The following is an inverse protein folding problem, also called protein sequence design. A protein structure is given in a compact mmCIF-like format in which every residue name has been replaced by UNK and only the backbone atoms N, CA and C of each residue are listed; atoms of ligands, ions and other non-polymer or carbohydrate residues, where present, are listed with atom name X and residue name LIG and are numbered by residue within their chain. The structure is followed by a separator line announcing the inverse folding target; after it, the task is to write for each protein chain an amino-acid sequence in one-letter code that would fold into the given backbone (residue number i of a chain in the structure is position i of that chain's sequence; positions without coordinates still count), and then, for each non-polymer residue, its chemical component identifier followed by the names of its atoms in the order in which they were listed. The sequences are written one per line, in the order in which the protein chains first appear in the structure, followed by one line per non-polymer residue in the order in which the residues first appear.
data_IF_062277134864
#
_entry.id   IF_062277134864
#
_cell.length_a   1.000
_cell.length_b   1.000
_cell.length_c   1.000
_cell.angle_alpha   90.00
_cell.angle_beta   90.00
_cell.angle_gamma   90.00
#
_symmetry.space_group_name_H-M   'P 1'
#
loop_
_entity.id
_entity.type
_entity.pdbx_description
1 polymer ?
#
# COMPACT_ATOMS: atom_id res chain seq x y z
N UNK A 1 5.56 9.51 -22.77
CA UNK A 1 5.95 10.46 -21.23
C UNK A 1 4.88 10.92 -21.18
N UNK A 2 3.57 10.93 -21.43
CA UNK A 2 2.29 11.91 -20.78
C UNK A 2 1.48 10.39 -20.13
N UNK A 3 1.47 9.33 -20.67
CA UNK A 3 0.59 8.40 -19.79
C UNK A 3 0.95 7.96 -18.20
N UNK A 4 2.37 8.15 -17.82
CA UNK A 4 2.49 7.31 -16.64
C UNK A 4 2.22 8.63 -15.75
N UNK A 5 2.41 10.44 -16.37
CA UNK A 5 2.13 11.06 -15.44
C UNK A 5 0.42 11.19 -15.10
N UNK A 6 -0.38 10.93 -15.80
CA UNK A 6 -1.62 10.77 -15.69
C UNK A 6 -2.29 9.69 -15.11
N UNK A 7 -1.55 8.26 -15.36
CA UNK A 7 -1.89 7.59 -14.24
C UNK A 7 -1.29 7.67 -12.15
N UNK A 8 -0.49 8.57 -12.37
CA UNK A 8 0.19 9.12 -10.80
C UNK A 8 -1.05 10.18 -10.44
N UNK A 9 -2.42 10.92 -10.70
CA UNK A 9 -2.85 12.06 -10.74
C UNK A 9 -3.91 11.31 -10.03
N UNK A 10 -4.95 10.34 -10.06
CA UNK A 10 -5.60 9.34 -9.71
C UNK A 10 -5.55 8.38 -8.36
N UNK A 11 -4.22 7.99 -8.03
CA UNK A 11 -4.02 6.98 -7.43
C UNK A 11 -3.97 7.25 -5.92
N UNK A 12 -4.85 7.18 -5.55
CA UNK A 12 -5.14 7.88 -3.39
C UNK A 12 -4.89 7.02 -2.55
N UNK A 13 -3.77 6.57 -1.90
CA UNK A 13 -3.59 5.66 -0.80
C UNK A 13 -4.32 6.16 1.02
N UNK A 14 -4.62 5.54 1.49
CA UNK A 14 -4.91 5.97 2.89
C UNK A 14 -4.40 6.91 3.48
N UNK A 15 -4.46 7.61 3.97
CA UNK A 15 -3.67 8.74 5.06
C UNK A 15 -3.04 9.85 3.93
N UNK A 16 -2.96 9.85 2.21
CA UNK A 16 -2.75 10.82 1.80
C UNK A 16 -2.91 12.10 1.96
N UNK A 17 -4.13 11.90 2.60
CA UNK A 17 -5.44 13.75 2.30
C UNK A 17 -5.81 13.65 4.19
N UNK A 18 -6.10 14.58 4.54
CA UNK A 18 -6.63 14.88 5.66
C UNK A 18 -8.18 14.92 5.40
N UNK A 19 -8.92 13.74 6.20
CA UNK A 19 -10.37 14.13 6.33
C UNK A 19 -11.12 15.31 6.66
N UNK A 20 -9.66 16.21 6.99
CA UNK A 20 -10.30 17.88 7.23
C UNK A 20 -10.17 18.72 6.30
N UNK A 21 -9.84 18.35 5.09
CA UNK A 21 -9.90 19.20 4.06
C UNK A 21 -11.18 19.67 3.13
N UNK A 22 -11.19 21.18 3.33
CA UNK A 22 -12.64 22.06 3.46
C UNK A 22 -13.28 21.49 1.84
N UNK A 23 -12.81 20.91 1.13
CA UNK A 23 -13.39 20.22 -0.87
C UNK A 23 -14.01 18.71 -0.06
N UNK A 24 -13.51 18.01 1.17
CA UNK A 24 -14.13 16.67 0.81
C UNK A 24 -14.99 16.98 2.44
N UNK A 25 -15.56 17.89 2.95
CA UNK A 25 -16.97 18.09 3.78
C UNK A 25 -17.90 17.57 3.13
N UNK A 26 -18.48 17.00 3.24
CA UNK A 26 -20.18 16.59 3.16
C UNK A 26 -20.90 17.75 3.61
N UNK A 27 -21.18 18.98 2.93
CA UNK A 27 -21.86 20.54 2.99
C UNK A 27 -23.60 19.89 2.43
N UNK A 28 -24.41 20.23 3.34
CA UNK A 28 -25.65 19.83 2.66
C UNK A 28 -26.04 20.92 1.83
N UNK A 29 -26.40 20.29 0.43
CA UNK A 29 -26.30 21.51 -0.79
C UNK A 29 -27.35 20.64 -1.86
N UNK A 30 -27.71 21.52 -3.18
CA UNK A 30 -29.15 21.03 -3.93
C UNK A 30 -28.19 19.74 -4.68
N UNK A 31 -27.33 19.19 -4.91
CA UNK A 31 -27.02 18.09 -5.49
C UNK A 31 -27.22 17.07 -4.28
N UNK A 32 -27.90 16.56 -4.05
CA UNK A 32 -28.45 15.72 -3.07
C UNK A 32 -27.19 14.14 -3.66
N UNK A 33 -26.21 13.76 -3.42
CA UNK A 33 -25.56 12.76 -3.28
C UNK A 33 -26.45 11.51 -2.77
N UNK A 34 -26.02 10.71 -3.78
CA UNK A 34 -27.23 9.06 -3.05
C UNK A 34 -26.25 8.78 -1.62
N UNK A 35 -27.60 8.41 -0.68
CA UNK A 35 -27.23 7.61 0.43
C UNK A 35 -25.61 6.78 0.16
N UNK A 36 -25.80 5.92 -0.90
CA UNK A 36 -24.12 5.20 -1.28
C UNK A 36 -23.27 6.17 -1.35
N UNK A 37 -23.26 7.20 -2.20
CA UNK A 37 -22.23 8.07 -2.66
C UNK A 37 -21.60 8.65 -1.27
N UNK A 38 -22.83 8.94 -0.30
CA UNK A 38 -22.39 9.85 1.03
C UNK A 38 -21.59 8.57 1.55
N UNK A 39 -21.56 7.23 1.84
CA UNK A 39 -21.38 6.15 2.47
C UNK A 39 -19.79 5.53 2.26
N UNK A 40 -19.77 5.68 0.56
CA UNK A 40 -18.90 6.15 0.15
C UNK A 40 -17.54 6.76 0.40
N UNK A 41 -17.48 7.97 0.19
CA UNK A 41 -16.93 9.42 0.58
C UNK A 41 -16.73 9.25 1.96
N UNK A 42 -17.85 8.98 2.90
CA UNK A 42 -17.50 8.59 4.22
C UNK A 42 -16.39 7.49 4.68
N UNK A 43 -16.69 6.18 3.91
CA UNK A 43 -15.83 5.45 4.28
C UNK A 43 -14.14 5.90 3.82
N UNK A 44 -13.88 6.26 2.26
CA UNK A 44 -12.71 6.80 2.20
C UNK A 44 -12.25 8.15 3.20
N UNK A 45 -12.85 8.63 3.42
CA UNK A 45 -12.00 9.38 4.69
C UNK A 45 -11.56 8.71 6.42
N UNK A 46 -13.00 7.62 6.38
CA UNK A 46 -12.12 7.03 7.68
C UNK A 46 -10.76 6.12 7.37
N UNK A 47 -10.70 5.55 6.10
CA UNK A 47 -9.80 4.81 5.83
C UNK A 47 -8.39 6.14 5.39
N UNK A 48 -8.23 7.32 5.37
CA UNK A 48 -7.29 8.14 5.38
C UNK A 48 -7.29 8.63 6.91
N UNK A 49 -8.16 8.56 7.55
CA UNK A 49 -8.29 9.27 9.16
C UNK A 49 -7.26 7.66 9.85
N UNK A 50 -7.58 6.86 9.74
CA UNK A 50 -7.34 5.52 10.39
C UNK A 50 -5.68 5.35 9.79
N UNK A 51 -5.12 5.74 8.81
CA UNK A 51 -3.74 5.39 8.06
C UNK A 51 -2.90 6.61 8.86
N UNK A 52 -3.55 7.83 9.28
CA UNK A 52 -3.14 9.04 9.75
C UNK A 52 -2.69 8.63 11.32
N UNK A 53 -3.78 8.65 11.81
CA UNK A 53 -4.34 8.04 13.47
C UNK A 53 -3.15 6.80 13.67
N UNK A 54 -2.98 6.03 13.40
CA UNK A 54 -2.35 4.71 13.30
C UNK A 54 -0.69 5.33 13.02
N UNK A 55 -0.14 5.94 12.06
CA UNK A 55 0.98 6.48 12.24
C UNK A 55 1.58 7.33 13.22
N UNK A 56 0.81 8.29 13.38
CA UNK A 56 0.80 9.16 14.50
C UNK A 56 0.90 8.43 16.09
N UNK A 57 0.29 7.47 16.30
CA UNK A 57 0.20 6.84 17.88
C UNK A 57 0.45 5.57 17.83
N UNK A 58 0.52 4.86 16.91
CA UNK A 58 0.68 3.31 16.32
C UNK A 58 -0.56 2.62 16.41
N UNK A 59 -0.57 1.40 16.49
CA UNK A 59 -1.67 0.82 16.83
C UNK A 59 -2.35 0.78 17.52
N UNK A 60 -1.58 0.41 19.01
CA UNK A 60 -2.16 0.22 20.30
C UNK A 60 -2.88 1.49 21.05
N UNK A 61 -2.02 2.25 20.68
CA UNK A 61 -2.68 4.20 20.42
C UNK A 61 -3.72 4.43 20.04
N UNK A 62 -4.04 3.66 18.84
CA UNK A 62 -4.91 4.66 17.99
C UNK A 62 -6.29 4.36 18.85
N UNK A 63 -7.33 5.65 18.53
CA UNK A 63 -8.46 5.32 19.57
C UNK A 63 -9.42 5.52 18.08
N UNK A 64 -10.77 4.95 18.51
CA UNK A 64 -11.80 5.30 17.51
C UNK A 64 -12.02 6.58 17.44
N UNK A 65 -11.96 7.21 18.71
CA UNK A 65 -12.60 8.84 18.58
C UNK A 65 -11.35 9.71 17.96
N UNK A 66 -9.89 9.18 18.14
CA UNK A 66 -9.35 10.00 17.17
C UNK A 66 -9.51 9.73 15.83
N UNK A 67 -9.32 9.01 15.61
CA UNK A 67 -9.61 8.57 13.96
C UNK A 67 -11.10 9.17 13.46
N UNK A 68 -12.18 9.36 14.01
CA UNK A 68 -13.43 9.82 14.09
C UNK A 68 -13.27 11.68 13.90
N UNK A 69 -12.65 11.64 14.47
CA UNK A 69 -12.21 13.45 14.50
C UNK A 69 -11.11 13.60 13.11
N UNK A 70 -9.91 12.46 13.01
CA UNK A 70 -9.54 13.41 12.04
C UNK A 70 -9.99 12.66 10.57
N UNK A 71 -10.82 12.02 10.23
CA UNK A 71 -12.06 11.50 9.33
C UNK A 71 -13.07 12.42 9.46
N UNK A 72 -13.21 13.26 10.31
CA UNK A 72 -14.50 14.72 10.62
C UNK A 72 -15.80 13.74 10.47
N UNK A 73 -16.09 12.81 10.83
CA UNK A 73 -17.11 11.76 11.16
C UNK A 73 -17.88 11.26 12.27
N UNK A 74 -18.97 10.91 12.62
CA UNK A 74 -19.36 10.85 14.20
C UNK A 74 -19.24 9.20 14.00
N UNK A 75 -19.00 9.34 15.90
CA UNK A 75 -18.76 7.71 16.26
C UNK A 75 -19.98 6.54 15.89
N UNK A 76 -21.09 6.91 15.43
CA UNK A 76 -22.08 6.50 15.15
C UNK A 76 -21.83 6.04 13.52
N UNK A 77 -21.40 6.97 12.68
CA UNK A 77 -21.23 6.33 11.23
C UNK A 77 -19.70 5.81 11.14
N UNK A 78 -18.71 5.38 11.83
CA UNK A 78 -17.90 4.31 12.09
C UNK A 78 -18.60 3.41 12.26
N UNK A 79 -19.20 3.27 13.65
CA UNK A 79 -19.88 1.74 13.34
C UNK A 79 -21.05 1.09 12.14
N UNK A 80 -21.75 2.39 11.88
CA UNK A 80 -22.09 1.54 10.23
C UNK A 80 -21.20 0.96 9.74
N UNK A 81 -19.89 1.47 9.26
CA UNK A 81 -18.63 1.19 8.02
C UNK A 81 -18.00 0.19 8.74
N UNK A 82 -17.94 0.18 10.06
CA UNK A 82 -16.38 -0.70 10.79
C UNK A 82 -17.21 -1.45 11.71
N UNK A 83 -17.15 -3.13 12.21
CA UNK A 83 -16.98 -2.91 13.36
C UNK A 83 -16.44 -2.97 14.97
N UNK A 84 -15.35 -2.24 14.18
CA UNK A 84 -14.26 -2.16 15.45
C UNK A 84 -12.72 -1.29 14.61
N UNK A 85 -12.23 -1.01 15.37
CA UNK A 85 -10.58 -0.38 14.81
C UNK A 85 -10.09 -1.48 14.28
N UNK A 86 -9.84 -2.93 14.69
CA UNK A 86 -9.47 -3.73 13.88
C UNK A 86 -9.85 -4.15 12.55
N UNK A 87 -10.97 -3.97 12.20
CA UNK A 87 -11.99 -4.06 11.01
C UNK A 87 -11.19 -2.91 9.91
N UNK A 88 -11.58 -1.54 10.75
CA UNK A 88 -10.83 -0.01 10.18
C UNK A 88 -9.93 -0.44 9.51
N UNK A 89 -8.72 -0.95 10.25
CA UNK A 89 -6.91 -0.58 10.06
C UNK A 89 -6.67 -1.73 8.96
N UNK A 90 -7.52 -3.34 8.75
CA UNK A 90 -7.03 -3.92 7.87
C UNK A 90 -8.11 -3.61 6.51
N UNK A 91 -9.14 -2.90 6.69
CA UNK A 91 -9.94 -2.60 5.64
C UNK A 91 -8.72 -1.35 5.04
N UNK A 92 -8.51 -0.35 5.45
CA UNK A 92 -6.83 0.52 4.76
C UNK A 92 -6.00 -0.18 4.58
N UNK A 93 -5.81 -0.49 4.91
CA UNK A 93 -4.25 -1.69 4.63
C UNK A 93 -4.40 -2.44 2.89
N UNK A 94 -5.93 -3.14 3.16
CA UNK A 94 -5.78 -3.91 1.88
C UNK A 94 -6.78 -2.95 0.74
N UNK A 95 -7.07 -1.97 1.41
CA UNK A 95 -7.65 -1.49 0.17
C UNK A 95 -6.08 -0.28 -0.32
N UNK A 96 -5.21 -0.01 0.57
CA UNK A 96 -4.43 0.83 0.03
C UNK A 96 -3.05 -0.25 -0.73
N UNK A 97 -2.91 -1.08 -0.24
CA UNK A 97 -2.20 -2.47 -0.76
C UNK A 97 -2.47 -3.15 -2.11
N UNK A 98 -3.95 -2.88 -2.19
CA UNK A 98 -4.00 -3.41 -3.66
C UNK A 98 -3.83 -2.46 -4.43
N UNK A 99 -4.01 -0.95 -4.19
CA UNK A 99 -3.93 -0.06 -5.27
C UNK A 99 -2.38 0.21 -5.86
N UNK A 100 -1.71 0.10 -4.75
CA UNK A 100 -0.16 -0.27 -5.00
C UNK A 100 0.43 -1.36 -5.84
N UNK A 101 -0.48 -2.40 -5.67
CA UNK A 101 -0.06 -3.57 -6.34
C UNK A 101 -0.28 -3.57 -7.23
N UNK A 102 -1.63 -2.70 -7.65
CA UNK A 102 -2.44 -2.32 -9.20
C UNK A 102 -1.11 -1.69 -10.06
N UNK A 103 -0.74 -0.57 -9.13
CA UNK A 103 0.41 0.83 -10.27
C UNK A 103 1.54 0.01 -10.40
N UNK A 104 2.25 -1.14 -9.55
CA UNK A 104 3.05 -1.70 -9.87
C UNK A 104 2.65 -2.47 -10.98
N UNK A 105 1.43 -3.20 -11.04
CA UNK A 105 1.24 -3.96 -12.53
C UNK A 105 1.34 -3.39 -13.75
N UNK A 106 0.75 -2.42 -13.93
CA UNK A 106 0.71 -1.27 -14.77
C UNK A 106 1.69 -0.74 -15.45
N UNK A 107 2.83 -0.34 -14.18
CA UNK A 107 4.65 -0.15 -14.87
C UNK A 107 5.28 -1.32 -15.20
N UNK A 108 4.86 -2.35 -14.73
CA UNK A 108 5.41 -3.49 -14.73
C UNK A 108 4.83 -3.76 -16.80
N UNK A 109 3.71 -3.73 -16.77
CA UNK A 109 2.86 -4.08 -18.30
C UNK A 109 3.37 -3.09 -19.29
N UNK A 110 3.56 -1.74 -19.04
CA UNK A 110 4.16 -0.43 -19.27
C UNK A 110 5.45 -0.60 -20.10
N UNK A 111 6.30 -1.22 -19.41
CA UNK A 111 7.76 -1.47 -19.51
C UNK A 111 8.17 -2.61 -20.33
N UNK A 112 7.04 -3.45 -20.91
CA UNK A 112 7.41 -4.76 -21.79
C UNK A 112 7.01 -5.40 -20.85
N UNK A 113 6.24 -5.84 -19.93
CA UNK A 113 6.01 -7.18 -19.19
C UNK A 113 7.17 -8.14 -18.97
N UNK A 114 6.68 -9.50 -19.36
CA UNK A 114 7.20 -10.23 -19.82
C UNK A 114 8.64 -10.50 -20.78
N UNK A 115 8.54 -9.45 -21.93
CA UNK A 115 9.46 -9.45 -23.00
C UNK A 115 11.05 -8.63 -22.59
N UNK A 116 10.62 -8.04 -21.54
CA UNK A 116 11.64 -7.54 -20.32
C UNK A 116 11.46 -7.19 -18.95
N UNK A 117 11.16 -8.67 -18.41
CA UNK A 117 10.92 -8.84 -17.00
C UNK A 117 11.79 -8.12 -16.22
N UNK A 118 13.54 -7.79 -16.41
CA UNK A 118 14.26 -6.78 -15.14
C UNK A 118 13.57 -5.44 -15.78
N UNK A 119 13.50 -5.26 -17.15
CA UNK A 119 13.34 -3.52 -16.86
C UNK A 119 11.79 -3.63 -16.08
N UNK A 120 10.96 -4.18 -16.05
CA UNK A 120 9.40 -4.53 -15.91
C UNK A 120 9.67 -4.59 -14.45
N UNK A 121 10.43 -5.24 -13.62
CA UNK A 121 10.47 -5.48 -11.97
C UNK A 121 11.11 -3.93 -11.56
N UNK A 122 11.95 -3.29 -12.67
CA UNK A 122 12.44 -1.81 -12.25
C UNK A 122 10.96 -1.10 -11.97
N UNK A 123 10.40 -0.62 -13.21
CA UNK A 123 9.19 -0.20 -13.16
C UNK A 123 8.31 -0.28 -12.07
N UNK A 124 8.12 -1.51 -11.43
CA UNK A 124 6.97 -1.68 -10.81
C UNK A 124 8.06 -1.16 -9.18
N UNK A 125 9.39 -1.96 -8.92
CA UNK A 125 9.92 -1.44 -7.81
C UNK A 125 9.92 0.17 -7.43
N UNK A 126 9.80 1.14 -8.68
CA UNK A 126 10.41 2.76 -8.28
C UNK A 126 8.91 3.02 -8.29
N UNK A 127 7.81 2.10 -8.74
CA UNK A 127 6.54 2.52 -8.17
C UNK A 127 6.25 2.64 -6.80
N UNK A 128 6.25 1.31 -6.19
CA UNK A 128 6.53 1.04 -5.04
C UNK A 128 7.08 2.23 -4.10
N UNK A 129 8.40 2.13 -4.60
CA UNK A 129 8.93 2.91 -3.24
C UNK A 129 9.03 4.85 -3.65
N UNK A 130 8.26 5.14 -4.74
CA UNK A 130 7.69 6.49 -4.98
C UNK A 130 6.08 6.48 -4.55
N UNK A 131 5.54 5.61 -4.28
CA UNK A 131 4.30 6.05 -3.96
C UNK A 131 4.15 5.73 -1.81
N UNK A 132 5.11 5.25 -1.00
CA UNK A 132 5.27 4.87 0.07
C UNK A 132 5.99 6.17 0.31
N UNK A 133 7.25 6.94 -0.14
CA UNK A 133 8.05 8.25 -0.15
C UNK A 133 7.12 9.12 -0.04
N UNK A 134 5.85 8.91 -0.84
CA UNK A 134 5.01 10.16 -1.09
C UNK A 134 3.90 10.22 0.12
N UNK A 135 3.53 9.00 0.69
CA UNK A 135 2.47 8.76 1.83
C UNK A 135 2.96 8.84 2.82
N UNK A 136 3.86 8.88 3.70
CA UNK A 136 4.31 7.69 5.03
C UNK A 136 3.40 7.56 6.13
N UNK A 137 2.41 8.25 6.21
CA UNK A 137 1.13 8.20 6.54
C UNK A 137 1.02 6.35 6.38
N UNK A 138 0.70 5.75 4.94
CA UNK A 138 0.24 4.64 4.26
C UNK A 138 1.57 4.28 4.72
N UNK A 139 2.84 4.40 4.71
CA UNK A 139 4.13 3.76 5.02
C UNK A 139 4.46 3.02 6.13
N UNK A 140 4.00 4.12 7.30
CA UNK A 140 3.56 3.57 8.90
C UNK A 140 2.58 2.46 9.17
N UNK A 141 1.38 2.57 8.49
CA UNK A 141 0.71 1.82 8.74
C UNK A 141 0.74 0.40 7.79
N UNK A 142 1.64 0.13 6.96
CA UNK A 142 2.12 -1.39 6.73
C UNK A 142 2.50 -1.90 7.61
N UNK A 143 3.80 -0.90 8.23
CA UNK A 143 4.59 -1.68 9.54
C UNK A 143 4.03 -1.81 10.23
N UNK A 144 3.06 -1.66 10.87
CA UNK A 144 2.53 -1.10 12.04
C UNK A 144 1.18 -2.79 12.17
N UNK A 145 1.30 -3.01 11.24
CA UNK A 145 0.08 -4.00 10.55
C UNK A 145 0.00 -5.10 11.08
N UNK A 146 1.78 -5.78 11.37
CA UNK A 146 1.62 -6.70 12.75
C UNK A 146 1.24 -6.64 14.11
N UNK A 147 1.03 -5.55 14.56
CA UNK A 147 1.16 -5.06 16.12
C UNK A 147 -0.81 -5.40 15.65
N UNK A 148 -1.19 -5.18 14.88
CA UNK A 148 -2.61 -5.62 14.85
C UNK A 148 -3.44 -7.42 15.16
N UNK A 149 -2.27 -8.09 15.01
CA UNK A 149 -1.89 -9.58 15.75
C UNK A 149 -2.36 -10.70 14.63
N UNK A 150 -3.01 -11.46 14.70
CA UNK A 150 -3.33 -12.56 13.88
C UNK A 150 -3.83 -12.29 12.58
N UNK A 151 -5.20 -11.30 12.54
CA UNK A 151 -5.43 -10.90 11.91
C UNK A 151 -4.26 -9.59 10.77
N UNK A 152 -3.91 -9.06 10.89
CA UNK A 152 -2.74 -8.48 10.29
C UNK A 152 -1.59 -9.04 9.98
N UNK A 153 -1.13 -10.28 10.57
CA UNK A 153 -0.26 -11.07 10.28
C UNK A 153 -0.57 -11.92 9.06
N UNK A 154 -2.12 -12.44 9.18
CA UNK A 154 -3.08 -13.20 7.70
C UNK A 154 -3.08 -12.01 6.89
N UNK A 155 -3.37 -10.60 6.08
CA UNK A 155 -3.31 -10.04 5.84
C UNK A 155 -1.83 -9.49 5.10
N UNK A 156 -0.71 -9.84 5.85
CA UNK A 156 0.66 -9.27 5.41
C UNK A 156 0.78 -10.27 4.46
N UNK A 157 0.75 -11.75 4.63
CA UNK A 157 1.12 -12.75 3.95
C UNK A 157 0.23 -12.87 3.07
N UNK A 158 -0.75 -12.52 2.84
CA UNK A 158 -1.70 -12.40 1.55
C UNK A 158 -0.59 -11.50 0.88
N UNK A 159 -0.77 -10.31 1.48
CA UNK A 159 0.21 -9.09 0.38
C UNK A 159 1.18 -9.86 -0.26
N UNK A 160 1.94 -10.45 0.43
CA UNK A 160 3.85 -10.80 0.28
C UNK A 160 3.26 -12.25 -0.84
N UNK A 161 2.73 -12.56 -0.72
CA UNK A 161 1.86 -13.89 -1.95
C UNK A 161 1.61 -12.99 -2.82
N UNK A 162 0.78 -12.28 -2.99
CA UNK A 162 0.15 -11.35 -4.16
C UNK A 162 1.68 -10.82 -5.43
N UNK A 163 2.61 -10.74 -4.38
CA UNK A 163 3.95 -10.45 -5.28
C UNK A 163 4.05 -11.45 -6.32
N UNK A 164 3.50 -13.04 -6.51
CA UNK A 164 4.59 -14.08 -7.42
C UNK A 164 3.59 -14.22 -8.29
N UNK A 165 3.01 -13.11 -8.65
CA UNK A 165 2.36 -12.81 -10.04
C UNK A 165 3.55 -12.07 -11.22
N UNK A 166 4.11 -11.38 -10.47
CA UNK A 166 5.39 -10.61 -10.81
C UNK A 166 6.37 -11.78 -11.58
N UNK A 167 6.15 -12.95 -11.05
CA UNK A 167 7.42 -13.59 -11.14
C UNK A 167 6.81 -14.80 -12.04
N UNK A 168 5.30 -14.92 -12.69
CA UNK A 168 4.83 -15.83 -13.63
C UNK A 168 6.03 -16.08 -14.87
N UNK A 169 6.28 -15.05 -14.98
CA UNK A 169 7.27 -14.86 -16.68
C UNK A 169 8.92 -14.64 -16.32
N UNK A 170 9.22 -14.81 -15.03
CA UNK A 170 11.07 -14.44 -14.68
C UNK A 170 11.25 -15.99 -15.52
N UNK A 171 12.96 -15.38 -15.45
CA UNK A 171 13.72 -16.63 -16.32
C UNK A 171 13.40 -18.49 -15.11
N UNK A 172 14.06 -19.00 -15.36
CA UNK A 172 14.56 -19.66 -14.84
C UNK A 172 15.04 -19.70 -13.63
N UNK A 173 15.34 -19.56 -12.05
CA UNK A 173 15.98 -20.02 -11.17
C UNK A 173 17.16 -20.74 -11.04
N UNK A 174 18.24 -20.58 -10.03
CA UNK A 174 19.03 -21.92 -9.76
C UNK A 174 18.04 -23.52 -9.71
N UNK A 175 18.47 -24.29 -9.61
CA UNK A 175 18.40 -25.82 -9.77
C UNK A 175 17.74 -26.31 -8.57
N UNK A 176 19.04 -26.04 -7.55
CA UNK A 176 18.73 -26.27 -6.07
C UNK A 176 17.71 -25.76 -5.16
N UNK A 177 16.98 -24.97 -5.72
CA UNK A 177 16.15 -24.22 -5.08
C UNK A 177 14.53 -24.31 -5.59
N UNK A 178 13.63 -24.64 -5.16
CA UNK A 178 12.20 -24.58 -5.30
C UNK A 178 11.68 -23.42 -6.41
N UNK A 179 11.60 -23.11 -7.27
CA UNK A 179 11.02 -21.61 -7.58
C UNK A 179 9.95 -20.88 -7.25
N UNK A 180 9.03 -21.19 -6.32
CA UNK A 180 8.21 -20.86 -5.19
C UNK A 180 8.68 -20.33 -4.15
N UNK A 181 9.68 -21.18 -3.59
CA UNK A 181 10.89 -20.71 -2.41
C UNK A 181 11.35 -19.73 -2.47
N UNK A 182 12.19 -19.90 -3.86
CA UNK A 182 12.84 -18.64 -4.30
C UNK A 182 12.23 -17.51 -4.62
N UNK A 183 11.10 -17.16 -4.90
CA UNK A 183 10.02 -16.32 -4.76
C UNK A 183 9.84 -15.64 -3.39
N UNK A 184 9.31 -16.18 -2.78
CA UNK A 184 9.23 -16.19 -1.54
C UNK A 184 10.10 -15.12 -0.72
N UNK A 185 11.63 -16.25 -0.97
CA UNK A 185 12.78 -15.37 -0.46
C UNK A 185 12.86 -14.04 -0.69
N UNK A 186 12.73 -13.58 -1.87
CA UNK A 186 12.68 -12.69 -2.94
C UNK A 186 11.82 -11.35 -2.30
N UNK A 187 10.62 -12.12 -1.98
CA UNK A 187 9.79 -11.01 -1.84
C UNK A 187 9.79 -10.29 -0.24
N UNK A 188 10.42 -11.70 0.49
CA UNK A 188 10.25 -11.64 1.89
C UNK A 188 11.77 -10.35 1.82
N UNK A 189 12.68 -10.54 1.23
CA UNK A 189 13.76 -9.50 1.00
C UNK A 189 13.46 -7.92 0.94
N UNK A 190 12.97 -8.15 -0.04
CA UNK A 190 12.34 -6.82 -0.79
C UNK A 190 11.13 -6.31 1.00
N UNK A 191 10.54 -6.98 1.49
CA UNK A 191 9.73 -6.16 2.32
C UNK A 191 10.37 -5.99 3.18
N UNK A 192 11.44 -6.73 3.76
CA UNK A 192 12.04 -6.81 5.05
C UNK A 192 12.94 -5.47 5.05
N UNK A 193 13.60 -4.93 3.39
CA UNK A 193 14.22 -3.68 3.64
C UNK A 193 13.71 -2.75 3.54
N UNK A 194 12.16 -2.38 3.28
CA UNK A 194 11.12 -1.43 2.69
C UNK A 194 10.91 -0.98 4.06
N UNK A 195 10.61 -2.39 5.10
CA UNK A 195 10.02 -2.23 6.37
C UNK A 195 11.00 -1.38 7.12
N UNK A 196 12.59 -1.87 7.24
CA UNK A 196 13.51 -1.61 8.08
C UNK A 196 13.56 -0.09 7.84
N UNK A 197 13.59 0.42 6.36
CA UNK A 197 13.49 1.78 5.84
C UNK A 197 12.39 2.76 6.50
N UNK A 198 11.21 1.87 6.94
CA UNK A 198 9.91 2.86 7.01
C UNK A 198 10.31 2.89 8.60
N UNK A 199 10.33 1.98 9.36
CA UNK A 199 10.63 1.65 10.69
C UNK A 199 11.63 2.96 11.47
N UNK A 200 12.83 3.03 10.89
CA UNK A 200 13.87 3.96 11.09
C UNK A 200 13.64 5.39 10.41
N UNK A 201 12.08 5.80 10.14
CA UNK A 201 11.92 6.75 9.52
C UNK A 201 12.21 7.87 8.52
N UNK A 202 13.02 6.65 8.00
CA UNK A 202 14.32 7.01 6.67
C UNK A 202 13.30 7.15 4.81
N UNK A 203 12.28 7.73 5.30
CA UNK A 203 11.02 7.77 4.17
C UNK A 203 11.88 7.96 2.59
N UNK A 204 12.90 9.19 2.76
CA UNK A 204 13.31 9.85 1.91
C UNK A 204 14.12 8.85 1.24
N UNK A 205 15.23 7.83 1.90
CA UNK A 205 16.10 7.07 1.50
C UNK A 205 15.50 5.65 0.60
N UNK A 206 13.93 5.46 0.37
CA UNK A 206 13.51 4.88 0.00
C UNK A 206 13.33 4.53 -1.60
N UNK A 207 13.70 5.75 -1.91
CA UNK A 207 13.86 5.45 -4.05
C UNK A 207 15.56 5.19 -4.16
N UNK A 208 16.65 5.58 -3.02
CA UNK A 208 17.49 4.97 -2.93
C UNK A 208 17.50 3.67 -3.20
N UNK A 209 17.03 2.75 -1.96
CA UNK A 209 16.91 1.26 -2.41
C UNK A 209 16.74 0.77 -3.80
N UNK A 210 16.25 1.22 -5.00
CA UNK A 210 15.82 1.19 -6.00
C UNK A 210 16.98 -0.15 -6.69
N UNK A 211 17.56 0.03 -7.11
CA UNK A 211 19.10 -0.54 -7.86
C UNK A 211 19.33 -1.52 -6.93
N UNK A 212 19.67 -1.66 -5.67
CA UNK A 212 19.69 -2.83 -4.32
C UNK A 212 18.64 -3.77 -4.93
N UNK A 213 17.40 -2.91 -4.52
CA UNK A 213 16.20 -4.27 -4.80
C UNK A 213 16.15 -4.47 -6.42
N UNK A 214 16.03 -4.13 -7.18
CA UNK A 214 16.28 -4.65 -8.62
C UNK A 214 17.29 -5.46 -8.76
N UNK A 215 18.35 -5.52 -8.19
CA UNK A 215 19.56 -6.51 -8.17
C UNK A 215 19.10 -7.82 -7.04
N UNK A 216 18.70 -7.76 -6.30
CA UNK A 216 18.22 -8.73 -5.28
C UNK A 216 17.01 -9.75 -5.85
N UNK A 217 16.04 -8.55 -6.43
CA UNK A 217 14.78 -9.66 -7.16
C UNK A 217 15.92 -10.33 -8.77
N UNK A 218 16.43 -9.59 -9.65
CA UNK A 218 16.51 -9.84 -10.25
C UNK A 218 17.29 -10.94 -10.53
N UNK A 219 18.59 -10.68 -10.16
CA UNK A 219 19.96 -11.85 -9.76
C UNK A 219 19.86 -13.58 -10.19
N UNK A 220 18.48 -13.81 -8.91
CA UNK A 220 18.57 -15.28 -8.91
C UNK A 220 17.85 -15.89 -10.06
N UNK A 221 17.53 -14.75 -11.11
CA UNK A 221 16.66 -15.14 -11.98
C UNK A 221 17.50 -15.16 -13.33
N UNK A 222 18.55 -15.04 -13.62
CA UNK A 222 19.57 -14.62 -14.59
C UNK A 222 20.80 -15.84 -14.44
N UNK A 223 20.81 -16.39 -15.84
CA UNK A 223 21.59 -17.65 -15.69
C UNK A 223 23.16 -16.70 -15.76
N UNK A 224 24.23 -17.96 -15.15
CA UNK A 224 25.53 -17.25 -15.25
C UNK A 224 26.19 -17.47 -16.15
#
# INVERSE_FOLDING_TARGET
MTSAREAEEGLVLPGARSGREPGRSLRPGPRRLSPEQVASRQRERLLDGVARTVAENGYAGARISDICREAGVTRPVFYELFSGKEDAVIAAYRGGTQQVVRAMQRAYDEAGGAADWPASVRAGLRVLLTLLTQTPAFATMVVEIESVGPAGRRARAELLASFRRFFADAPAGPPWVARGELVDIVVGAVHAAVHRAVDEGRFTDLPLLLDTLVHVVVAPFTPE
#
